data_IF_510633031149
#
_entry.id   IF_510633031149
#
_cell.length_a   1.000
_cell.length_b   1.000
_cell.length_c   1.000
_cell.angle_alpha   90.00
_cell.angle_beta   90.00
_cell.angle_gamma   90.00
#
_symmetry.space_group_name_H-M   'P 1'
#
loop_
_entity.id
_entity.type
_entity.pdbx_description
1 polymer ?
#
# COMPACT_ATOMS: atom_id res chain seq x y z
N UNK A 1 27.80 -18.37 -14.75
CA UNK A 1 26.45 -17.49 -13.88
C UNK A 1 25.57 -18.14 -13.68
N UNK A 2 25.64 -18.47 -12.61
CA UNK A 2 24.04 -18.84 -11.89
C UNK A 2 23.03 -17.44 -11.91
N UNK A 3 21.96 -17.47 -12.76
CA UNK A 3 21.14 -17.11 -12.69
C UNK A 3 20.06 -17.50 -11.63
N UNK A 4 20.12 -17.41 -10.28
CA UNK A 4 19.76 -17.88 -9.35
C UNK A 4 17.87 -17.06 -9.65
N UNK A 5 16.90 -16.80 -10.48
CA UNK A 5 16.12 -16.31 -9.99
C UNK A 5 14.82 -17.44 -9.34
N UNK A 6 14.66 -17.23 -7.78
CA UNK A 6 13.87 -17.90 -7.10
C UNK A 6 12.60 -17.15 -8.13
N UNK A 7 11.90 -18.32 -8.96
CA UNK A 7 10.71 -17.74 -9.28
C UNK A 7 9.46 -18.43 -8.21
N UNK A 8 9.37 -16.87 -7.69
CA UNK A 8 8.15 -17.87 -6.21
C UNK A 8 7.03 -18.14 -6.83
N UNK A 9 7.01 -19.03 -6.73
CA UNK A 9 5.35 -20.11 -7.35
C UNK A 9 4.34 -19.25 -7.64
N UNK A 10 3.74 -18.52 -8.83
CA UNK A 10 2.62 -17.91 -8.97
C UNK A 10 1.14 -18.37 -7.55
N UNK A 11 0.94 -17.18 -7.23
CA UNK A 11 -0.11 -18.21 -6.14
C UNK A 11 -1.17 -18.75 -7.59
N UNK A 12 -1.75 -20.24 -7.40
CA UNK A 12 -2.08 -20.98 -7.80
C UNK A 12 -3.75 -20.71 -7.16
N UNK A 13 -4.83 -20.08 -7.87
CA UNK A 13 -6.22 -20.60 -7.57
C UNK A 13 -6.22 -22.31 -7.79
N UNK A 14 -5.71 -22.97 -6.46
CA UNK A 14 -6.19 -24.25 -6.74
C UNK A 14 -7.90 -23.89 -6.85
N UNK A 15 -8.42 -24.41 -7.79
CA UNK A 15 -9.80 -24.72 -7.88
C UNK A 15 -10.40 -25.85 -7.23
N UNK A 16 -10.34 -25.96 -5.46
CA UNK A 16 -11.19 -26.88 -5.52
C UNK A 16 -12.80 -26.27 -5.37
N UNK A 17 -13.76 -27.15 -6.47
CA UNK A 17 -14.67 -27.43 -6.07
C UNK A 17 -14.98 -27.41 -4.20
N UNK A 18 -15.31 -26.70 -3.18
CA UNK A 18 -15.55 -26.21 -1.99
C UNK A 18 -15.76 -28.11 -1.81
N UNK A 19 -14.83 -29.14 -0.81
CA UNK A 19 -15.41 -29.67 -0.66
C UNK A 19 -14.13 -30.78 0.21
N UNK A 20 -13.89 -30.92 1.31
CA UNK A 20 -13.32 -31.05 2.46
C UNK A 20 -12.41 -32.48 1.75
N UNK A 21 -11.23 -32.89 2.50
CA UNK A 21 -10.35 -33.31 2.43
C UNK A 21 -8.75 -33.24 3.01
N UNK A 22 -8.65 -33.93 3.92
CA UNK A 22 -7.30 -34.35 4.39
C UNK A 22 -6.35 -35.18 3.09
N UNK A 23 -4.77 -34.54 3.44
CA UNK A 23 -3.80 -35.40 3.55
C UNK A 23 -3.48 -36.08 2.11
N UNK A 24 -2.25 -36.20 1.63
CA UNK A 24 -1.98 -36.92 1.14
C UNK A 24 -1.44 -37.29 -0.41
N UNK A 25 0.22 -37.38 -1.32
CA UNK A 25 0.40 -36.82 -2.88
C UNK A 25 -0.64 -37.99 -3.12
N UNK A 26 -0.83 -37.29 -4.63
CA UNK A 26 -0.94 -38.30 -5.59
C UNK A 26 -0.90 -37.13 -6.75
N UNK A 27 0.03 -37.03 -8.21
CA UNK A 27 -0.36 -36.42 -9.14
C UNK A 27 -1.19 -36.28 -9.52
N UNK A 28 -2.08 -35.77 -10.01
CA UNK A 28 -3.06 -35.32 -10.47
C UNK A 28 -2.77 -33.94 -11.34
N UNK A 29 -3.19 -34.08 -12.45
CA UNK A 29 -3.23 -33.18 -13.46
C UNK A 29 -3.72 -31.74 -13.39
N UNK A 30 -3.15 -31.04 -12.72
CA UNK A 30 -3.64 -30.32 -12.05
C UNK A 30 -3.73 -28.84 -13.08
N UNK A 31 -4.76 -28.28 -13.45
CA UNK A 31 -4.70 -27.43 -14.83
C UNK A 31 -4.57 -25.99 -14.05
N UNK A 32 -3.19 -25.60 -14.22
CA UNK A 32 -2.32 -24.04 -13.92
C UNK A 32 -3.75 -22.76 -14.18
N UNK A 33 -4.23 -22.51 -13.71
CA UNK A 33 -5.03 -21.43 -14.32
C UNK A 33 -4.86 -20.32 -13.38
N UNK A 34 -4.47 -19.53 -13.65
CA UNK A 34 -3.88 -18.18 -13.24
C UNK A 34 -5.62 -17.91 -12.19
N UNK A 35 -5.01 -17.22 -11.27
CA UNK A 35 -6.04 -16.53 -10.13
C UNK A 35 -6.19 -15.54 -10.84
N UNK A 36 -7.83 -15.02 -10.91
CA UNK A 36 -8.53 -14.12 -11.45
C UNK A 36 -7.92 -12.58 -9.59
N UNK A 37 -7.67 -12.02 -10.39
CA UNK A 37 -7.59 -10.52 -9.25
C UNK A 37 -8.20 -10.73 -8.06
N UNK A 38 -8.15 -11.14 -7.02
CA UNK A 38 -8.26 -11.12 -5.84
C UNK A 38 -8.87 -12.43 -5.14
N UNK A 39 -8.68 -13.48 -6.29
CA UNK A 39 -8.99 -15.07 -5.59
C UNK A 39 -7.99 -15.46 -4.76
N UNK A 40 -6.96 -15.15 -4.30
CA UNK A 40 -5.39 -15.45 -3.69
C UNK A 40 -6.37 -15.69 -1.99
N UNK A 41 -6.49 -17.38 -1.70
CA UNK A 41 -7.14 -17.22 -0.44
C UNK A 41 -5.93 -17.74 0.43
N UNK A 42 -4.66 -17.31 0.10
CA UNK A 42 -3.38 -17.78 1.52
C UNK A 42 -3.56 -16.59 2.31
N UNK A 43 -3.52 -16.67 3.80
CA UNK A 43 -3.32 -15.89 4.79
C UNK A 43 -2.51 -15.00 4.65
N UNK A 44 -1.38 -15.07 3.81
CA UNK A 44 -0.27 -14.03 3.83
C UNK A 44 -0.56 -13.32 2.23
N UNK A 45 -1.46 -13.66 1.53
CA UNK A 45 -1.62 -12.84 0.37
C UNK A 45 -2.95 -12.43 0.76
N UNK A 46 -3.98 -12.35 2.00
CA UNK A 46 -5.09 -11.78 2.42
C UNK A 46 -4.27 -10.38 3.31
N UNK A 47 -2.98 -11.12 4.23
CA UNK A 47 -2.62 -10.05 4.68
C UNK A 47 -1.55 -8.68 4.08
N UNK A 48 -1.19 -9.14 2.68
CA UNK A 48 -0.61 -8.29 2.11
C UNK A 48 -1.42 -7.46 1.41
N UNK A 49 -3.31 -7.99 1.17
CA UNK A 49 -4.15 -7.17 0.28
C UNK A 49 -4.72 -6.16 1.70
N UNK A 50 -4.57 -6.33 2.43
CA UNK A 50 -5.18 -5.44 3.71
C UNK A 50 -3.95 -4.72 4.19
N UNK A 51 -3.17 -5.05 3.88
CA UNK A 51 -1.62 -3.65 4.15
C UNK A 51 -2.15 -3.15 2.77
N UNK A 52 -1.85 -3.19 1.91
CA UNK A 52 -2.46 -2.56 0.44
C UNK A 52 -3.54 -1.20 0.45
N UNK A 53 -4.66 -1.41 1.41
CA UNK A 53 -5.78 -0.83 1.17
C UNK A 53 -5.30 0.18 2.08
N UNK A 54 -5.06 -0.52 3.61
CA UNK A 54 -4.89 0.60 4.67
C UNK A 54 -3.94 1.94 3.75
N UNK A 55 -2.79 1.51 3.35
CA UNK A 55 -2.02 2.63 3.02
C UNK A 55 -3.00 3.24 1.72
N UNK A 56 -3.74 2.58 0.78
CA UNK A 56 -4.40 3.80 -0.27
C UNK A 56 -5.19 4.58 0.67
N UNK A 57 -6.12 3.91 1.74
CA UNK A 57 -7.00 4.64 2.52
C UNK A 57 -5.94 6.08 3.48
N UNK A 58 -4.42 5.71 3.71
CA UNK A 58 -3.78 6.62 4.05
C UNK A 58 -3.58 7.71 3.43
N UNK A 59 -3.44 7.33 1.89
CA UNK A 59 -3.03 7.95 0.64
C UNK A 59 -4.10 9.20 0.26
N UNK A 60 -5.60 8.62 0.73
CA UNK A 60 -6.79 9.55 0.29
C UNK A 60 -6.95 10.33 1.72
N UNK A 61 -6.79 9.97 3.00
CA UNK A 61 -6.72 10.91 3.76
C UNK A 61 -5.76 12.15 3.48
N UNK A 62 -4.59 11.80 3.24
CA UNK A 62 -3.41 13.27 2.95
C UNK A 62 -4.03 13.65 1.81
N UNK A 63 -4.22 13.13 0.40
CA UNK A 63 -4.90 14.44 -0.73
C UNK A 63 -5.87 15.47 0.19
N UNK A 64 -6.95 14.80 0.79
CA UNK A 64 -7.80 15.27 1.57
C UNK A 64 -7.45 16.69 2.70
N UNK A 65 -6.42 16.61 2.98
CA UNK A 65 -5.95 17.84 4.19
C UNK A 65 -5.22 18.74 3.46
N UNK A 66 -4.39 18.24 2.57
CA UNK A 66 -3.03 19.12 2.01
C UNK A 66 -4.05 19.79 0.50
N UNK A 67 -3.95 21.12 0.64
CA UNK A 67 -4.57 21.88 -0.67
C UNK A 67 -3.19 21.32 -1.89
N UNK A 68 -4.11 21.50 -2.89
CA UNK A 68 -3.58 21.00 -4.25
C UNK A 68 -2.92 19.61 -4.50
N UNK A 69 -3.15 18.87 -3.65
CA UNK A 69 -2.88 17.26 -3.61
C UNK A 69 -3.68 16.51 -4.45
N UNK A 70 -4.90 16.64 -4.81
CA UNK A 70 -5.76 16.23 -5.62
C UNK A 70 -5.54 16.28 -6.89
N UNK A 71 -4.64 16.73 -7.60
CA UNK A 71 -4.63 17.60 -9.01
C UNK A 71 -2.80 16.72 -9.53
N UNK A 72 -2.24 16.21 -8.61
CA UNK A 72 -0.61 15.75 -8.57
C UNK A 72 -1.24 14.24 -9.08
N UNK A 73 -0.55 14.05 -9.96
CA UNK A 73 0.07 12.44 -10.57
C UNK A 73 0.92 11.96 -10.15
N UNK A 74 0.86 10.43 -9.36
CA UNK A 74 1.87 9.91 -8.59
C UNK A 74 2.04 10.07 -7.15
N UNK A 75 2.18 8.81 -6.51
CA UNK A 75 2.46 8.75 -5.03
C UNK A 75 3.65 9.46 -4.52
N UNK A 76 4.21 9.80 -5.05
CA UNK A 76 5.73 10.17 -5.01
C UNK A 76 6.20 11.28 -4.72
N UNK A 77 5.37 12.32 -5.65
CA UNK A 77 4.85 13.73 -5.77
C UNK A 77 4.72 14.13 -4.97
N UNK A 78 3.26 13.36 -5.15
CA UNK A 78 2.26 13.63 -3.67
C UNK A 78 2.50 13.71 -2.25
N UNK A 79 3.27 13.03 -1.41
CA UNK A 79 4.12 12.78 -0.81
C UNK A 79 5.44 14.17 -0.19
N UNK A 80 6.52 14.26 -1.32
CA UNK A 80 7.02 15.36 -1.76
C UNK A 80 6.09 16.69 -1.56
N UNK A 81 5.59 16.93 -1.87
CA UNK A 81 4.36 18.09 -1.87
C UNK A 81 3.76 18.12 0.10
N UNK A 82 3.69 17.25 -0.09
CA UNK A 82 3.02 16.89 1.48
C UNK A 82 3.57 17.53 2.49
N UNK A 83 5.28 16.91 2.62
CA UNK A 83 6.38 17.24 2.99
C UNK A 83 6.71 19.15 3.07
N UNK A 84 6.82 19.14 1.77
CA UNK A 84 6.75 20.75 1.54
C UNK A 84 5.77 21.61 2.25
N UNK A 85 4.22 21.12 2.36
CA UNK A 85 3.18 21.78 3.03
C UNK A 85 3.55 21.93 4.74
N UNK A 86 3.95 20.42 4.96
CA UNK A 86 4.38 20.49 6.44
C UNK A 86 5.23 21.36 7.22
N UNK A 87 6.20 21.84 5.74
CA UNK A 87 7.79 22.59 6.38
C UNK A 87 7.15 23.77 6.44
N UNK A 88 6.28 24.27 5.53
CA UNK A 88 5.90 25.36 5.12
C UNK A 88 5.13 26.16 6.80
N UNK A 89 4.14 25.53 7.20
CA UNK A 89 3.03 25.60 8.49
C UNK A 89 4.09 25.63 9.51
N UNK A 90 5.34 24.74 9.75
CA UNK A 90 5.96 24.52 10.98
C UNK A 90 6.95 26.32 10.54
N UNK A 91 7.54 26.71 9.66
CA UNK A 91 7.99 28.01 9.18
C UNK A 91 6.71 29.36 9.64
N UNK A 92 5.69 29.16 9.31
CA UNK A 92 4.72 30.26 9.60
C UNK A 92 4.47 30.07 11.06
N UNK A 93 4.59 28.88 12.01
CA UNK A 93 4.03 28.95 13.79
C UNK A 93 5.28 29.28 14.31
N UNK A 94 6.46 28.97 13.99
CA UNK A 94 7.81 29.70 14.37
C UNK A 94 7.87 31.81 14.06
N UNK A 95 7.64 31.65 12.73
CA UNK A 95 7.04 33.41 12.99
C UNK A 95 6.58 34.16 13.51
N UNK A 96 5.09 33.42 13.54
CA UNK A 96 3.88 34.18 14.52
C UNK A 96 4.10 33.67 15.98
N UNK A 97 5.07 33.20 16.42
CA UNK A 97 5.30 32.83 17.71
C UNK A 97 6.69 33.67 18.16
N UNK A 98 7.61 34.22 17.29
CA UNK A 98 8.08 34.93 17.60
C UNK A 98 7.33 36.17 17.72
N UNK A 99 6.29 36.64 16.77
CA UNK A 99 6.15 38.11 16.41
C UNK A 99 5.05 38.20 17.51
N UNK A 100 4.73 36.93 18.33
CA UNK A 100 3.81 37.57 19.59
C UNK A 100 4.85 37.70 20.71
N UNK A 101 5.62 37.23 20.67
CA UNK A 101 6.75 37.60 22.25
C UNK A 101 7.64 38.36 21.91
N UNK A 102 7.63 39.09 20.57
CA UNK A 102 8.10 40.70 20.42
C UNK A 102 7.22 41.94 20.74
N UNK A 103 5.97 41.54 20.84
CA UNK A 103 5.32 42.48 20.93
C UNK A 103 4.56 42.49 22.36
N UNK A 104 5.12 41.61 23.22
CA UNK A 104 5.00 41.78 24.42
C UNK A 104 5.91 42.84 25.49
N UNK A 105 6.66 43.69 24.86
CA UNK A 105 8.18 44.66 25.74
C UNK A 105 7.65 45.70 25.25
#
# INVERSE_FOLDING_TARGET
>A
MENGGSRRPMTYCCIPCCSMGSSTGQSEDYVHIRAKRGQATNSQSLAERLGRKKISERMKLLQDLVPECSKIIGKAIMLDEIINYVQSLQRQVEIISKQMLLSQD
#
